data_IF_854046562356
#
_entry.id   IF_854046562356
#
_cell.length_a   1.000
_cell.length_b   1.000
_cell.length_c   1.000
_cell.angle_alpha   90.00
_cell.angle_beta   90.00
_cell.angle_gamma   90.00
#
_symmetry.space_group_name_H-M   'P 1'
#
loop_
_entity.id
_entity.type
_entity.pdbx_description
1 polymer ?
#
# COMPACT_ATOMS: atom_id res chain seq x y z
N UNK A 1 -5.69 -7.14 -26.45
CA UNK A 1 -5.13 -8.60 -25.14
C UNK A 1 -3.78 -8.45 -25.93
N UNK A 2 -2.54 -7.60 -25.50
CA UNK A 2 -1.31 -7.86 -25.50
C UNK A 2 -0.24 -9.08 -25.69
N UNK A 3 0.34 -9.81 -26.71
CA UNK A 3 0.56 -10.71 -27.44
C UNK A 3 1.70 -11.05 -26.20
N UNK A 4 2.09 -10.27 -25.69
CA UNK A 4 3.22 -10.55 -24.73
C UNK A 4 2.39 -11.72 -23.18
N UNK A 5 1.08 -11.36 -23.22
CA UNK A 5 0.62 -11.81 -21.48
C UNK A 5 0.08 -13.36 -22.05
N UNK A 6 -0.56 -13.51 -22.84
CA UNK A 6 -0.74 -14.73 -23.67
C UNK A 6 0.44 -16.09 -23.53
N UNK A 7 1.77 -15.70 -23.45
CA UNK A 7 3.08 -15.92 -23.17
C UNK A 7 3.56 -16.22 -22.22
N UNK A 8 3.12 -15.46 -21.35
CA UNK A 8 3.56 -15.56 -19.81
C UNK A 8 2.54 -15.07 -19.20
N UNK A 9 1.29 -15.90 -18.63
CA UNK A 9 0.29 -16.32 -18.39
C UNK A 9 0.55 -16.64 -16.38
N UNK A 10 1.24 -16.60 -16.14
CA UNK A 10 1.89 -17.20 -14.72
C UNK A 10 2.47 -15.76 -14.73
N UNK A 11 3.35 -14.70 -15.15
CA UNK A 11 3.77 -13.75 -14.57
C UNK A 11 3.43 -12.71 -14.24
N UNK A 12 3.45 -12.82 -12.58
CA UNK A 12 3.12 -11.49 -11.76
C UNK A 12 3.53 -10.28 -12.16
N UNK A 13 4.89 -9.98 -13.07
CA UNK A 13 5.78 -8.91 -13.24
C UNK A 13 5.43 -8.20 -14.66
N UNK A 14 4.75 -9.55 -15.36
CA UNK A 14 3.60 -8.71 -16.86
C UNK A 14 2.46 -8.15 -16.66
N UNK A 15 1.70 -8.59 -15.53
CA UNK A 15 0.59 -8.31 -15.02
C UNK A 15 1.03 -6.60 -14.45
N UNK A 16 2.02 -6.96 -13.72
CA UNK A 16 1.81 -5.54 -12.73
C UNK A 16 2.98 -4.51 -13.54
N UNK A 17 3.22 -4.69 -14.89
CA UNK A 17 4.01 -3.65 -16.02
C UNK A 17 2.92 -2.93 -16.60
N UNK A 18 1.71 -4.15 -17.40
CA UNK A 18 0.29 -3.11 -17.92
C UNK A 18 -0.33 -2.55 -16.92
N UNK A 19 -0.49 -2.96 -16.30
CA UNK A 19 -0.83 -2.21 -14.92
C UNK A 19 -0.77 -0.65 -15.02
N UNK A 20 0.53 -0.45 -14.66
CA UNK A 20 1.00 0.98 -15.09
C UNK A 20 0.69 1.91 -16.01
N UNK A 21 0.44 1.47 -17.09
CA UNK A 21 0.04 2.00 -18.48
C UNK A 21 -2.00 1.60 -19.11
N UNK A 22 -2.52 1.01 -18.12
CA UNK A 22 -4.18 0.86 -18.46
C UNK A 22 -4.70 2.06 -17.52
N UNK A 23 -6.04 2.11 -18.28
CA UNK A 23 -7.46 2.81 -17.53
C UNK A 23 -7.82 2.09 -16.33
N UNK A 24 -7.97 2.41 -15.37
CA UNK A 24 -8.30 2.05 -13.44
C UNK A 24 -8.64 0.92 -13.47
N UNK A 25 -9.76 0.47 -14.45
CA UNK A 25 -10.70 -0.90 -14.11
C UNK A 25 -9.59 -1.61 -14.87
N UNK A 26 -9.06 -2.22 -15.81
CA UNK A 26 -8.38 -2.73 -16.04
C UNK A 26 -7.19 -2.86 -15.64
N UNK A 27 -6.64 -1.94 -14.75
CA UNK A 27 -5.20 -1.89 -13.66
C UNK A 27 -5.94 -2.73 -12.57
N UNK A 28 -7.13 -2.65 -12.21
CA UNK A 28 -7.63 -2.86 -10.97
C UNK A 28 -7.37 -5.17 -11.53
N UNK A 29 -8.27 -4.98 -12.06
CA UNK A 29 -8.14 -6.67 -12.62
C UNK A 29 -6.61 -7.60 -12.81
N UNK A 30 -5.66 -6.69 -13.34
CA UNK A 30 -4.78 -6.82 -13.93
C UNK A 30 -4.12 -6.98 -12.61
N UNK A 31 -3.86 -6.10 -11.32
CA UNK A 31 -3.84 -6.16 -10.06
C UNK A 31 -4.14 -7.12 -8.98
N UNK A 32 -5.55 -7.59 -9.26
CA UNK A 32 -6.03 -8.75 -8.71
C UNK A 32 -5.10 -10.48 -9.48
N UNK A 33 -4.79 -10.27 -10.79
CA UNK A 33 -4.24 -11.68 -10.81
C UNK A 33 -2.98 -11.16 -9.97
N UNK A 34 -2.36 -10.04 -10.44
CA UNK A 34 -1.00 -10.20 -9.85
C UNK A 34 -0.76 -10.80 -8.15
N UNK A 35 -1.71 -10.19 -7.54
CA UNK A 35 -2.17 -10.70 -6.13
C UNK A 35 -2.25 -12.31 -5.84
N UNK A 36 -2.97 -12.81 -7.08
CA UNK A 36 -3.40 -14.22 -6.96
C UNK A 36 -2.13 -15.01 -7.06
N UNK A 37 -1.28 -14.64 -8.27
CA UNK A 37 -0.38 -15.26 -8.91
C UNK A 37 1.56 -15.15 -7.87
N UNK A 38 1.57 -14.08 -7.18
CA UNK A 38 2.41 -13.43 -6.21
C UNK A 38 2.07 -12.47 -4.80
N UNK A 39 1.55 -12.87 -3.86
CA UNK A 39 0.93 -12.25 -2.58
C UNK A 39 1.98 -11.25 -1.96
N UNK A 40 2.99 -11.99 -2.05
CA UNK A 40 3.86 -11.22 -1.75
C UNK A 40 4.47 -9.36 -2.23
N UNK A 41 4.15 -9.27 -3.51
CA UNK A 41 3.72 -7.93 -3.61
C UNK A 41 3.73 -6.64 -3.55
N UNK A 42 4.37 -5.78 -2.90
CA UNK A 42 3.56 -4.75 -2.36
C UNK A 42 2.96 -4.07 -3.17
N UNK A 43 3.18 -3.74 -4.69
CA UNK A 43 2.12 -2.89 -5.81
C UNK A 43 1.24 -3.15 -5.59
N UNK A 44 0.73 -3.95 -5.83
CA UNK A 44 -0.94 -4.30 -5.70
C UNK A 44 -1.77 -3.81 -4.93
N UNK A 45 -0.95 -3.68 -3.94
CA UNK A 45 -1.80 -3.55 -2.32
C UNK A 45 -2.02 -2.17 -2.27
N UNK A 46 -0.85 -1.34 -2.54
CA UNK A 46 -0.58 0.26 -2.62
C UNK A 46 -1.53 0.70 -3.73
N UNK A 47 -1.58 0.25 -4.52
CA UNK A 47 -2.49 1.11 -5.56
C UNK A 47 -3.81 0.96 -5.12
N UNK A 48 -3.92 -0.27 -5.04
CA UNK A 48 -5.83 -1.01 -4.33
C UNK A 48 -6.28 0.30 -3.42
N UNK A 49 -5.28 0.28 -2.53
CA UNK A 49 -5.53 1.04 -1.38
C UNK A 49 -5.35 2.22 -1.71
N UNK A 50 -4.66 3.15 -2.73
CA UNK A 50 -4.37 4.82 -2.56
C UNK A 50 -6.22 5.14 -3.66
N UNK A 51 -6.46 4.31 -4.33
CA UNK A 51 -7.79 3.36 -5.46
C UNK A 51 -8.83 3.76 -4.24
N UNK A 52 -9.08 3.11 -3.28
CA UNK A 52 -10.01 3.05 -2.02
C UNK A 52 -10.26 4.26 -1.38
N UNK A 53 -8.73 4.90 -0.78
CA UNK A 53 -8.91 6.02 -0.38
C UNK A 53 -9.42 7.35 -1.20
N UNK A 54 -9.23 7.41 -2.47
CA UNK A 54 -9.49 8.29 -3.47
C UNK A 54 -11.15 8.40 -3.43
N UNK A 55 -11.44 7.16 -3.09
CA UNK A 55 -13.22 6.54 -3.38
C UNK A 55 -13.79 6.31 -1.90
N UNK A 56 -13.30 7.17 -1.08
CA UNK A 56 -13.94 7.77 0.11
C UNK A 56 -13.75 6.32 1.20
N UNK A 57 -13.12 5.52 0.87
CA UNK A 57 -13.29 3.76 1.24
C UNK A 57 -12.26 3.26 2.54
N UNK A 58 -11.88 4.21 3.29
CA UNK A 58 -10.82 4.66 3.83
C UNK A 58 -10.31 3.31 4.97
N UNK A 59 -11.32 2.77 5.32
CA UNK A 59 -11.78 1.32 6.25
C UNK A 59 -10.77 0.33 5.25
N UNK A 60 -11.31 0.47 4.34
CA UNK A 60 -10.95 -0.71 2.79
C UNK A 60 -9.48 -0.83 2.47
N UNK A 61 -9.32 0.41 2.32
CA UNK A 61 -8.16 0.91 2.19
C UNK A 61 -6.97 0.68 3.27
N UNK A 62 -7.45 0.97 4.36
CA UNK A 62 -6.31 0.02 5.66
C UNK A 62 -5.95 -1.19 5.60
N UNK A 63 -7.04 -1.98 5.21
CA UNK A 63 -7.35 -3.65 5.40
C UNK A 63 -7.04 -3.80 3.96
N UNK A 64 -6.84 -3.25 2.69
CA UNK A 64 -5.44 -3.65 1.66
C UNK A 64 -4.36 -3.35 2.29
N UNK A 65 -3.65 -2.94 2.96
CA UNK A 65 -2.51 -2.19 3.40
C UNK A 65 -1.79 -3.31 4.33
N UNK A 66 -2.93 -3.94 5.32
CA UNK A 66 -2.84 -5.15 6.83
C UNK A 66 -2.73 -5.93 5.96
N UNK A 67 -3.45 -6.46 5.16
CA UNK A 67 -3.13 -7.51 4.68
C UNK A 67 -1.77 -7.71 4.15
N UNK A 68 -1.03 -6.61 3.22
CA UNK A 68 0.13 -6.89 2.69
C UNK A 68 0.97 -6.67 3.73
N UNK A 69 1.23 -6.01 4.85
CA UNK A 69 1.83 -6.37 6.07
C UNK A 69 1.85 -7.29 6.85
N UNK A 70 0.37 -7.88 7.06
CA UNK A 70 0.36 -9.72 7.50
C UNK A 70 2.18 -10.53 6.77
N UNK A 71 1.63 -10.54 5.41
CA UNK A 71 2.78 -11.12 4.56
C UNK A 71 4.46 -10.91 5.25
N UNK A 72 4.41 -9.28 5.06
CA UNK A 72 6.10 -8.99 5.19
C UNK A 72 5.74 -7.56 5.11
N UNK A 73 6.14 -7.18 6.66
CA UNK A 73 6.49 -6.08 7.40
C UNK A 73 7.16 -5.18 6.41
N UNK A 74 6.91 -4.00 5.92
CA UNK A 74 7.72 -3.28 4.86
C UNK A 74 7.19 -1.77 5.03
N UNK A 75 8.47 -1.32 5.07
CA UNK A 75 8.74 0.47 4.95
C UNK A 75 7.79 1.20 4.76
N UNK A 76 7.65 1.07 3.43
CA UNK A 76 6.94 2.05 2.48
C UNK A 76 4.93 1.49 2.36
N UNK A 77 4.64 0.46 3.25
CA UNK A 77 3.13 -0.05 3.54
C UNK A 77 2.96 0.39 4.88
N UNK A 78 3.81 0.73 5.59
CA UNK A 78 3.54 1.07 7.15
C UNK A 78 3.96 2.66 7.24
N UNK A 79 4.56 3.41 6.19
CA UNK A 79 4.42 4.54 6.47
C UNK A 79 3.08 4.84 5.47
N UNK A 80 2.67 4.08 4.09
CA UNK A 80 1.88 4.76 3.88
C UNK A 80 0.27 4.50 4.48
N UNK A 81 0.45 3.70 5.91
CA UNK A 81 -0.70 2.75 6.55
C UNK A 81 -0.55 4.03 7.49
N UNK A 82 0.17 4.07 8.36
CA UNK A 82 0.50 5.28 9.00
C UNK A 82 -0.21 7.10 8.56
N UNK A 83 0.19 7.63 7.25
CA UNK A 83 -0.77 8.74 6.65
C UNK A 83 -1.67 8.68 6.20
N UNK A 84 -2.70 7.34 6.13
CA UNK A 84 -4.43 6.87 6.41
C UNK A 84 -4.40 7.12 7.24
N UNK A 85 -4.01 6.42 8.58
CA UNK A 85 -4.40 6.70 10.13
C UNK A 85 -4.66 8.05 10.24
N UNK A 86 -3.07 9.11 10.19
CA UNK A 86 -3.28 10.34 10.38
C UNK A 86 -4.59 10.82 9.67
N UNK A 87 -4.62 11.01 8.40
CA UNK A 87 -5.60 11.46 7.72
C UNK A 87 -7.05 10.97 8.10
N UNK A 88 -7.77 9.73 8.67
CA UNK A 88 -8.75 9.73 9.26
C UNK A 88 -8.57 9.94 10.24
N UNK A 89 -7.70 10.58 11.39
CA UNK A 89 -7.79 11.16 12.82
C UNK A 89 -7.51 9.76 13.71
N UNK A 90 -7.26 8.63 13.06
CA UNK A 90 -6.53 7.53 14.16
C UNK A 90 -4.98 7.32 14.48
N UNK A 91 -4.81 8.57 15.71
CA UNK A 91 -3.52 9.05 16.03
C UNK A 91 -2.38 7.76 16.51
N UNK A 92 -3.30 7.29 17.40
CA UNK A 92 -3.02 5.77 17.93
C UNK A 92 -2.36 5.21 16.59
N UNK A 93 -3.17 4.38 15.59
CA UNK A 93 -2.67 3.51 15.25
C UNK A 93 -1.67 4.06 14.15
N UNK A 94 -1.71 5.44 13.64
CA UNK A 94 -0.85 5.96 13.08
C UNK A 94 0.62 5.87 13.78
N UNK A 95 0.93 6.28 15.13
CA UNK A 95 2.10 6.23 15.67
C UNK A 95 2.51 5.15 15.83
N UNK A 96 1.62 3.92 16.28
CA UNK A 96 2.01 2.63 16.30
C UNK A 96 3.19 1.76 14.94
N UNK A 97 2.21 2.65 13.73
CA UNK A 97 3.05 1.83 12.18
C UNK A 97 4.09 3.11 12.21
N UNK A 98 4.47 4.62 12.84
CA UNK A 98 5.62 5.26 12.84
C UNK A 98 6.36 4.48 13.26
N UNK A 99 6.34 3.57 14.91
CA UNK A 99 7.48 2.93 15.50
C UNK A 99 7.52 1.97 15.11
N UNK A 100 7.25 1.24 14.38
CA UNK A 100 7.47 -0.10 14.11
C UNK A 100 8.21 0.00 12.39
N UNK A 101 8.09 1.41 11.75
CA UNK A 101 8.78 1.65 10.53
C UNK A 101 10.17 1.98 11.16
N UNK A 102 10.02 2.84 12.17
CA UNK A 102 11.20 3.78 12.87
C UNK A 102 11.90 2.30 13.29
N UNK A 103 11.59 1.21 13.83
CA UNK A 103 12.60 0.05 13.95
C UNK A 103 12.85 -0.55 12.86
N UNK A 104 12.58 -0.63 11.88
CA UNK A 104 12.89 -1.13 10.63
C UNK A 104 14.22 -0.05 10.03
N UNK A 105 13.88 0.68 9.98
CA UNK A 105 14.48 2.45 9.47
C UNK A 105 14.88 3.23 10.51
N UNK A 106 15.53 3.64 11.49
CA UNK A 106 15.93 4.85 12.50
C UNK A 106 15.55 6.10 12.27
N UNK A 107 16.37 6.08 10.73
CA UNK A 107 16.53 7.42 9.90
C UNK A 107 15.95 7.60 8.81
N UNK A 108 15.23 7.12 8.71
CA UNK A 108 14.00 7.66 7.74
C UNK A 108 12.91 8.79 8.23
N UNK A 109 13.60 9.68 7.29
CA UNK A 109 13.13 11.04 7.17
C UNK A 109 11.71 11.62 7.65
N UNK A 110 11.26 11.32 6.25
CA UNK A 110 9.77 10.84 6.49
C UNK A 110 8.97 10.45 7.47
N UNK A 111 9.11 9.57 7.85
CA UNK A 111 8.56 8.80 9.07
C UNK A 111 8.75 9.48 9.99
N UNK A 112 9.59 10.05 10.19
CA UNK A 112 10.28 11.04 11.86
C UNK A 112 9.01 12.45 11.53
N UNK A 113 9.14 13.15 10.48
CA UNK A 113 8.26 14.07 9.93
C UNK A 113 6.53 14.02 9.77
N UNK A 114 6.05 12.58 9.56
CA UNK A 114 4.86 12.03 10.23
C UNK A 114 4.98 11.86 11.46
N UNK A 115 5.60 11.34 12.04
CA UNK A 115 5.66 10.92 13.35
C UNK A 115 5.68 12.43 14.71
N UNK A 116 6.08 13.14 14.07
CA UNK A 116 6.02 14.80 14.45
C UNK A 116 4.63 15.35 14.39
N UNK A 117 4.62 15.46 12.98
CA UNK A 117 2.86 15.90 13.18
C UNK A 117 1.95 15.09 13.87
N UNK A 118 1.68 13.69 13.83
CA UNK A 118 1.28 13.25 14.32
C UNK A 118 0.72 13.32 15.98
N UNK A 119 2.20 13.70 16.39
CA UNK A 119 2.23 14.16 18.13
C UNK A 119 1.87 15.67 18.38
N UNK A 120 1.71 16.19 16.94
CA UNK A 120 1.51 17.66 17.57
C UNK A 120 -0.31 17.93 17.57
N UNK A 121 -0.76 16.79 17.29
CA UNK A 121 -2.56 16.59 16.74
C UNK A 121 -2.82 16.38 17.91
N UNK A 122 -2.03 15.59 19.24
CA UNK A 122 -2.14 15.11 20.80
C UNK A 122 -2.77 15.96 20.99
N UNK A 123 -3.68 16.65 22.13
CA UNK A 123 -4.37 18.02 22.47
C UNK A 123 -3.79 17.85 23.71
#
# INVERSE_FOLDING_TARGET
MTKLIEKAKNNASAYEKRSEYCEREQTMTDLQIVTQLDPLRVYPYRYRAAVLMDSHKEKEAIAELSRAISFKADLHLLHLRAAFHEHTGDVPSALRDCRAALSLDPNHQEMLELQKRVNSQEP
#
